data_IF_379989313601
#
_entry.id   IF_379989313601
#
_cell.length_a   1.000
_cell.length_b   1.000
_cell.length_c   1.000
_cell.angle_alpha   90.00
_cell.angle_beta   90.00
_cell.angle_gamma   90.00
#
_symmetry.space_group_name_H-M   'P 1'
#
loop_
_entity.id
_entity.type
_entity.pdbx_description
1 polymer ?
#
# COMPACT_ATOMS: atom_id res chain seq x y z
N UNK A 1 0.12 -4.28 -10.73
CA UNK A 1 1.68 -5.30 -10.34
C UNK A 1 1.39 -6.45 -9.48
N UNK A 2 2.38 -7.41 -9.56
CA UNK A 2 2.31 -8.88 -9.25
C UNK A 2 3.21 -9.15 -8.56
N UNK A 3 3.30 -9.50 -7.34
CA UNK A 3 4.69 -10.08 -6.84
C UNK A 3 5.30 -11.55 -7.10
N UNK A 4 4.82 -12.15 -7.13
CA UNK A 4 5.00 -13.89 -7.56
C UNK A 4 4.89 -14.56 -6.74
N UNK A 5 6.01 -15.83 -6.54
CA UNK A 5 6.77 -16.26 -5.57
C UNK A 5 7.57 -16.04 -4.50
N UNK A 6 7.39 -15.33 -2.55
CA UNK A 6 8.21 -15.22 -1.86
C UNK A 6 7.69 -13.78 -0.96
N UNK A 7 8.73 -13.08 -0.53
CA UNK A 7 8.70 -12.05 -0.19
C UNK A 7 8.81 -10.48 -0.70
N UNK A 8 7.59 -9.80 -1.60
CA UNK A 8 8.00 -9.20 -2.54
C UNK A 8 7.79 -7.28 -1.59
N UNK A 9 8.91 -6.77 -2.72
CA UNK A 9 8.94 -5.08 -2.46
C UNK A 9 8.11 -4.56 -3.72
N UNK A 10 7.14 -3.95 -3.16
CA UNK A 10 6.68 -3.54 -4.07
C UNK A 10 6.99 -1.18 -3.74
N UNK A 11 7.15 -0.95 -4.81
CA UNK A 11 7.56 0.84 -4.81
C UNK A 11 6.47 1.63 -5.30
N UNK A 12 5.48 2.11 -4.85
CA UNK A 12 4.98 2.97 -5.24
C UNK A 12 5.26 4.89 -5.15
N UNK A 13 5.50 5.36 -6.48
CA UNK A 13 5.80 6.77 -6.81
C UNK A 13 5.02 7.91 -7.19
N UNK A 14 3.78 7.18 -7.63
CA UNK A 14 2.69 7.94 -7.80
C UNK A 14 1.57 7.44 -8.99
N UNK A 15 0.57 8.17 -9.56
CA UNK A 15 -0.02 7.22 -10.27
C UNK A 15 -1.12 6.75 -9.89
N UNK A 16 -1.61 5.23 -10.67
CA UNK A 16 -2.92 4.99 -10.05
C UNK A 16 -3.01 3.46 -10.44
N UNK A 17 -2.09 2.90 -8.92
CA UNK A 17 -1.22 1.50 -9.37
C UNK A 17 -2.20 0.41 -8.30
N UNK A 18 -2.23 -0.59 -8.93
CA UNK A 18 -3.18 -1.71 -8.24
C UNK A 18 -2.66 -3.10 -8.28
N UNK A 19 -2.10 -3.26 -6.82
CA UNK A 19 -1.21 -4.58 -6.13
C UNK A 19 -2.34 -5.60 -6.15
N UNK A 20 -2.08 -7.22 -6.79
CA UNK A 20 -3.51 -7.81 -6.58
C UNK A 20 -3.11 -8.99 -5.92
N UNK A 21 -1.76 -9.14 -5.36
CA UNK A 21 -1.32 -10.42 -4.60
C UNK A 21 -0.51 -10.17 -3.45
N UNK A 22 -0.64 -8.78 -2.90
CA UNK A 22 -0.20 -8.77 -1.60
C UNK A 22 -0.58 -9.20 -0.56
N UNK A 23 0.40 -10.17 0.36
CA UNK A 23 0.27 -11.03 1.41
C UNK A 23 0.94 -10.16 2.50
N UNK A 24 -0.15 -9.55 3.38
CA UNK A 24 0.42 -8.86 5.18
C UNK A 24 0.61 -10.58 5.73
N UNK A 25 0.64 -11.39 5.40
CA UNK A 25 1.07 -12.54 6.12
C UNK A 25 2.09 -13.03 5.97
N UNK A 26 2.38 -12.83 4.81
CA UNK A 26 4.18 -13.32 4.13
C UNK A 26 5.23 -12.04 4.64
N UNK A 27 4.69 -11.13 4.97
CA UNK A 27 5.40 -9.40 5.36
C UNK A 27 5.81 -9.17 4.38
N UNK A 28 5.15 -8.98 3.04
CA UNK A 28 5.32 -8.45 1.69
C UNK A 28 5.80 -6.50 2.20
N UNK A 29 6.83 -6.20 1.34
CA UNK A 29 6.66 -4.36 1.84
C UNK A 29 6.04 -3.68 0.62
N UNK A 30 5.55 -2.41 1.17
CA UNK A 30 5.49 -1.21 -0.01
C UNK A 30 6.33 -0.45 0.49
N UNK A 31 6.66 0.17 -0.33
CA UNK A 31 7.83 1.89 -0.36
C UNK A 31 6.71 2.45 -0.84
N UNK A 32 6.81 3.68 -0.35
CA UNK A 32 5.87 5.25 -0.27
C UNK A 32 6.81 5.87 -0.67
N UNK A 33 7.06 6.27 -1.65
CA UNK A 33 8.11 7.47 -2.34
C UNK A 33 7.50 8.82 -2.73
N UNK A 34 6.15 9.16 -1.97
CA UNK A 34 5.30 10.38 -2.23
C UNK A 34 5.75 11.40 -1.14
N UNK A 35 6.01 12.50 -1.46
CA UNK A 35 6.29 14.06 -0.84
C UNK A 35 4.88 14.26 0.15
N UNK A 36 4.92 14.19 1.45
CA UNK A 36 4.48 14.23 2.40
C UNK A 36 3.49 13.58 3.15
N UNK A 37 3.78 12.29 2.50
CA UNK A 37 3.57 10.32 3.08
C UNK A 37 4.84 9.88 3.62
N UNK A 38 5.56 10.32 4.89
CA UNK A 38 6.77 9.66 5.49
C UNK A 38 6.62 8.94 6.64
N UNK A 39 5.52 8.26 6.86
CA UNK A 39 5.16 7.64 7.94
C UNK A 39 3.66 7.26 7.51
N UNK A 40 3.86 5.49 8.58
CA UNK A 40 2.61 4.33 8.99
C UNK A 40 1.29 5.51 8.87
N UNK A 41 1.26 6.51 9.60
CA UNK A 41 0.10 6.96 10.25
C UNK A 41 -0.24 7.97 8.96
N UNK A 42 0.55 8.61 8.24
CA UNK A 42 0.17 9.51 7.24
C UNK A 42 -0.23 8.97 6.40
N UNK A 43 -0.19 7.69 5.82
CA UNK A 43 -0.42 6.81 4.77
C UNK A 43 -1.99 6.24 5.24
N UNK A 44 -2.25 5.65 6.69
CA UNK A 44 -3.36 5.21 7.36
C UNK A 44 -3.97 6.05 7.23
N UNK A 45 -3.93 7.73 7.23
CA UNK A 45 -4.88 8.80 7.58
C UNK A 45 -5.41 9.02 6.49
N UNK A 46 -5.24 8.57 5.49
CA UNK A 46 -5.71 8.72 4.20
C UNK A 46 -6.36 7.53 3.31
N UNK A 47 -6.30 6.28 4.30
CA UNK A 47 -6.67 4.73 3.68
C UNK A 47 -8.03 4.89 3.71
N UNK A 48 -8.65 4.32 2.77
CA UNK A 48 -10.11 3.88 2.91
C UNK A 48 -10.80 2.26 2.56
N UNK A 49 -11.29 1.67 3.42
CA UNK A 49 -11.82 0.51 2.66
C UNK A 49 -12.37 0.70 1.96
N UNK A 50 -12.51 0.10 0.76
CA UNK A 50 -13.92 0.03 -0.72
C UNK A 50 -13.78 -1.67 -0.77
N UNK A 51 -14.94 -2.16 -0.05
CA UNK A 51 -15.39 -3.36 -0.01
C UNK A 51 -14.16 -4.52 0.51
N UNK A 52 -14.04 -5.03 -0.32
CA UNK A 52 -12.51 -6.28 -0.23
C UNK A 52 -11.19 -5.27 -0.08
N UNK A 53 -11.33 -4.13 -0.81
CA UNK A 53 -9.71 -3.26 -1.42
C UNK A 53 -9.74 -2.16 -0.05
N UNK A 54 -7.99 -2.19 -0.04
CA UNK A 54 -7.68 -1.33 0.74
C UNK A 54 -7.09 -0.13 -0.40
N UNK A 55 -7.59 0.80 -0.20
CA UNK A 55 -7.04 2.20 -1.18
C UNK A 55 -7.28 3.58 -0.32
N UNK A 56 -5.83 3.97 -0.91
CA UNK A 56 -5.05 4.81 -0.46
C UNK A 56 -4.94 6.27 -0.97
N UNK A 57 -4.83 7.50 -0.85
CA UNK A 57 -5.46 8.68 -1.40
C UNK A 57 -4.57 9.39 -1.24
N UNK A 58 -3.16 9.35 -2.13
CA UNK A 58 -1.52 10.15 -1.49
C UNK A 58 -1.41 11.61 -2.34
N UNK A 59 -2.85 11.83 -2.98
CA UNK A 59 -2.85 13.00 -3.68
C UNK A 59 -3.44 12.64 -4.66
N UNK A 60 -3.84 14.09 -5.54
CA UNK A 60 -5.09 14.21 -6.41
C UNK A 60 -5.26 13.05 -7.60
N UNK A 61 -3.80 12.51 -7.91
CA UNK A 61 -3.43 11.66 -9.07
C UNK A 61 -2.69 10.25 -8.62
N UNK A 62 -2.50 10.40 -7.02
CA UNK A 62 -1.76 9.15 -6.87
C UNK A 62 -2.97 8.48 -5.57
N UNK A 63 -2.66 7.41 -6.67
CA UNK A 63 -3.79 6.39 -5.64
C UNK A 63 -3.38 4.61 -5.93
N UNK A 64 -2.81 4.21 -4.67
CA UNK A 64 -2.41 3.01 -4.58
C UNK A 64 -3.77 2.06 -4.24
N UNK A 65 -4.11 0.73 -4.97
CA UNK A 65 -5.18 0.14 -4.28
C UNK A 65 -4.37 -1.49 -4.28
N UNK A 66 -5.15 -2.10 -2.83
CA UNK A 66 -4.43 -3.33 -2.55
C UNK A 66 -5.89 -4.16 -2.72
N UNK A 67 -5.87 -5.01 -3.79
CA UNK A 67 -6.94 -6.00 -4.12
C UNK A 67 -7.36 -7.18 -3.16
N UNK A 68 -8.17 -7.00 -2.38
CA UNK A 68 -8.50 -8.20 -1.53
C UNK A 68 -7.73 -8.10 -0.33
N UNK A 69 -6.99 -6.93 0.29
CA UNK A 69 -6.76 -7.17 1.59
C UNK A 69 -7.54 -5.69 2.50
N UNK A 70 -7.71 -6.12 3.66
CA UNK A 70 -8.13 -5.77 4.69
C UNK A 70 -7.13 -4.29 5.52
N UNK A 71 -7.86 -3.18 5.81
CA UNK A 71 -6.65 -2.18 5.98
C UNK A 71 -6.42 -2.83 7.71
N UNK A 72 -7.31 -3.77 8.32
CA UNK A 72 -6.75 -4.29 9.48
C UNK A 72 -6.01 -5.52 9.36
N UNK A 73 -5.97 -5.72 8.64
CA UNK A 73 -4.49 -6.55 8.50
C UNK A 73 -3.12 -6.23 7.91
N UNK A 74 -3.06 -4.80 7.91
CA UNK A 74 -1.84 -4.11 7.81
C UNK A 74 -1.04 -3.40 9.20
N UNK A 75 0.03 -3.21 9.30
CA UNK A 75 0.67 -2.68 9.92
C UNK A 75 1.70 -1.90 9.69
N UNK A 76 2.76 -1.35 10.52
CA UNK A 76 4.13 -0.43 10.54
C UNK A 76 4.62 -1.16 9.56
N UNK A 77 4.72 -2.31 10.24
CA UNK A 77 5.96 -3.19 9.78
C UNK A 77 5.94 -3.83 8.43
N UNK A 78 4.57 -2.93 7.51
CA UNK A 78 4.78 -3.51 6.04
C UNK A 78 4.46 -2.58 5.07
N UNK A 79 5.23 -0.83 5.76
CA UNK A 79 5.60 0.23 5.05
C UNK A 79 6.70 0.33 5.13
N UNK A 80 7.37 1.08 4.15
CA UNK A 80 8.81 1.67 4.38
C UNK A 80 8.74 3.67 3.57
N UNK A 81 9.53 4.26 3.88
CA UNK A 81 9.20 5.33 3.19
C UNK A 81 10.79 6.26 3.03
N UNK A 82 10.64 6.86 1.95
CA UNK A 82 11.59 7.11 1.22
C UNK A 82 12.18 9.25 1.74
#
# INVERSE_FOLDING_TARGET
>A
MSGGYGRDQFIFDGGRDMIRDFDAAQCELIRINVDGFDSYDDVMAVATQQGDDAVFTLGQWKVLTLDNVKLSELSADHFFFA
#
